data_IF_130002935394
#
_entry.id   IF_130002935394
#
_cell.length_a   1.000
_cell.length_b   1.000
_cell.length_c   1.000
_cell.angle_alpha   90.00
_cell.angle_beta   90.00
_cell.angle_gamma   90.00
#
_symmetry.space_group_name_H-M   'P 1'
#
loop_
_entity.id
_entity.type
_entity.pdbx_description
1 polymer ?
#
# COMPACT_ATOMS: atom_id res chain seq x y z
N UNK A 1 28.11 31.69 6.42
CA UNK A 1 27.92 29.93 7.34
C UNK A 1 26.37 29.66 6.52
N UNK A 2 26.69 28.55 5.91
CA UNK A 2 25.79 28.25 5.26
C UNK A 2 24.57 27.31 6.36
N UNK A 3 23.45 27.43 6.22
CA UNK A 3 22.34 26.73 7.52
C UNK A 3 22.33 25.30 6.63
N UNK A 4 23.13 24.55 5.74
CA UNK A 4 22.22 23.55 5.29
C UNK A 4 22.61 22.32 5.87
N UNK A 5 23.23 22.43 7.02
CA UNK A 5 23.99 21.14 7.67
C UNK A 5 22.50 20.12 8.85
N UNK A 6 21.35 21.05 8.59
CA UNK A 6 20.44 20.32 9.85
C UNK A 6 19.01 19.92 9.36
N UNK A 7 18.80 19.45 7.35
CA UNK A 7 17.59 18.41 7.34
C UNK A 7 17.93 17.08 7.98
N UNK A 8 17.87 16.84 8.68
CA UNK A 8 17.60 14.92 9.12
C UNK A 8 16.57 14.45 8.48
N UNK A 9 16.36 14.15 7.31
CA UNK A 9 15.41 13.78 6.21
C UNK A 9 14.47 13.33 7.22
N UNK A 10 13.15 14.21 7.20
CA UNK A 10 12.00 13.82 8.36
C UNK A 10 11.01 12.73 7.44
N UNK A 11 11.03 11.60 8.25
CA UNK A 11 10.06 10.52 7.52
C UNK A 11 8.58 11.85 6.68
N UNK A 12 8.59 11.14 5.33
CA UNK A 12 7.53 11.94 4.52
C UNK A 12 6.72 10.73 4.54
N UNK A 13 5.13 11.12 4.23
CA UNK A 13 4.12 10.62 3.85
C UNK A 13 3.32 11.24 3.00
N UNK A 14 2.68 10.24 2.28
CA UNK A 14 1.87 10.93 1.12
C UNK A 14 0.52 10.20 0.75
N UNK A 15 -0.93 10.88 1.28
CA UNK A 15 -1.85 10.12 0.94
C UNK A 15 -2.42 10.07 -0.61
N UNK A 16 -2.37 8.53 -0.78
CA UNK A 16 -2.22 8.12 -2.56
C UNK A 16 -3.50 8.12 -2.72
N UNK A 17 -4.40 7.78 -1.29
CA UNK A 17 -5.81 6.99 -1.61
C UNK A 17 -6.65 7.44 0.00
N UNK A 18 -7.53 7.80 0.05
CA UNK A 18 -8.23 7.62 1.13
C UNK A 18 -9.48 7.12 1.22
N UNK A 19 -10.41 6.57 0.19
CA UNK A 19 -11.59 6.09 0.65
C UNK A 19 -11.12 4.40 1.01
N UNK A 20 -12.43 3.86 1.59
CA UNK A 20 -12.36 2.18 1.95
C UNK A 20 -12.48 2.11 0.21
N UNK A 21 -12.82 0.81 0.23
CA UNK A 21 -12.96 -0.41 -1.11
C UNK A 21 -14.48 0.33 -1.24
N UNK A 22 -14.34 0.16 -2.99
CA UNK A 22 -15.01 0.95 -3.99
C UNK A 22 -14.80 2.48 -4.56
N UNK A 23 -14.21 2.83 -3.82
CA UNK A 23 -13.40 4.18 -3.75
C UNK A 23 -14.81 5.17 -3.41
N UNK A 24 -14.59 6.66 -4.19
CA UNK A 24 -15.35 7.92 -3.85
C UNK A 24 -15.36 8.70 -5.16
N UNK A 25 -16.82 9.07 -5.97
CA UNK A 25 -17.53 7.75 -5.76
C UNK A 25 -17.31 6.41 -6.15
N UNK A 26 -18.28 5.57 -5.79
CA UNK A 26 -18.54 4.43 -5.69
C UNK A 26 -18.53 3.89 -6.91
N UNK A 27 -18.42 2.88 -8.09
CA UNK A 27 -19.04 3.12 -9.10
C UNK A 27 -20.41 2.96 -9.99
N UNK A 28 -21.27 2.08 -8.37
CA UNK A 28 -22.20 1.79 -8.81
C UNK A 28 -23.03 2.30 -7.67
N UNK A 29 -22.49 3.10 -6.68
CA UNK A 29 -23.34 4.44 -5.54
C UNK A 29 -24.12 5.53 -5.80
N UNK A 30 -25.24 5.42 -5.54
CA UNK A 30 -26.12 6.91 -5.69
C UNK A 30 -26.51 7.59 -4.69
N UNK A 31 -25.47 7.57 -3.17
CA UNK A 31 -26.08 7.62 -2.19
C UNK A 31 -25.99 9.07 -2.08
N UNK A 32 -26.21 10.03 -0.89
CA UNK A 32 -26.86 11.55 -0.98
C UNK A 32 -24.92 12.05 -1.48
N UNK A 33 -23.98 11.30 -1.09
CA UNK A 33 -22.79 11.44 -1.28
C UNK A 33 -22.11 11.49 -2.19
N UNK A 34 -22.09 10.59 -3.17
CA UNK A 34 -21.66 9.51 -3.88
C UNK A 34 -22.44 10.65 -5.29
N UNK A 35 -23.58 11.00 -5.20
CA UNK A 35 -24.68 11.64 -6.14
C UNK A 35 -23.94 12.91 -6.45
N UNK A 36 -23.52 13.67 -5.34
CA UNK A 36 -22.46 14.83 -4.95
C UNK A 36 -21.94 14.84 -6.20
N UNK A 37 -20.68 13.80 -5.34
CA UNK A 37 -19.40 13.39 -6.43
C UNK A 37 -19.33 12.94 -8.12
N UNK A 38 -20.82 12.56 -8.29
CA UNK A 38 -20.96 12.44 -9.79
C UNK A 38 -21.53 13.87 -10.26
N UNK A 39 -22.21 14.50 -9.56
CA UNK A 39 -22.65 16.12 -10.19
C UNK A 39 -21.22 16.77 -10.32
N UNK A 40 -20.36 16.18 -10.18
CA UNK A 40 -18.76 17.29 -9.72
C UNK A 40 -19.04 18.71 -8.58
N UNK A 41 -20.23 18.32 -7.25
CA UNK A 41 -20.10 19.05 -6.30
C UNK A 41 -19.02 19.81 -6.02
N UNK A 42 -18.82 20.63 -5.11
CA UNK A 42 -17.49 21.51 -4.96
C UNK A 42 -17.67 21.24 -3.56
N UNK A 43 -18.02 21.01 -2.81
CA UNK A 43 -18.33 20.68 -1.43
C UNK A 43 -18.17 19.07 -1.53
N UNK A 44 -17.70 18.50 -2.56
CA UNK A 44 -17.07 17.15 -1.82
C UNK A 44 -15.65 16.85 -3.29
N UNK A 45 -14.82 15.85 -3.19
CA UNK A 45 -13.70 15.57 -4.00
C UNK A 45 -13.57 14.14 -3.90
N UNK A 46 -13.44 13.71 -5.24
CA UNK A 46 -13.11 12.19 -5.63
C UNK A 46 -11.59 11.33 -4.81
N UNK A 47 -11.80 10.79 -4.18
CA UNK A 47 -11.21 9.79 -3.76
C UNK A 47 -10.67 8.02 -4.45
N UNK A 48 -9.21 8.30 -4.65
CA UNK A 48 -8.71 6.25 -4.60
C UNK A 48 -9.01 5.97 -3.35
N UNK A 49 -9.37 4.24 -3.82
CA UNK A 49 -9.03 3.49 -2.53
C UNK A 49 -7.85 4.12 -1.58
N UNK A 50 -7.62 3.29 -0.15
CA UNK A 50 -6.83 3.49 0.49
C UNK A 50 -5.38 3.02 0.33
N UNK A 51 -4.51 3.73 0.24
CA UNK A 51 -2.88 3.72 0.19
C UNK A 51 -2.00 4.80 0.26
N UNK A 52 -1.33 4.33 1.24
CA UNK A 52 0.25 5.15 1.27
C UNK A 52 1.10 5.22 0.67
N UNK A 53 2.10 6.45 0.52
CA UNK A 53 3.50 5.97 0.05
C UNK A 53 4.05 7.01 1.26
N UNK A 54 5.30 6.18 1.98
CA UNK A 54 6.09 7.01 3.14
C UNK A 54 7.90 6.88 2.09
N UNK A 55 8.85 7.57 2.48
CA UNK A 55 9.86 7.66 2.47
C UNK A 55 10.58 8.18 3.66
N UNK A 56 11.90 8.02 4.19
CA UNK A 56 12.44 8.63 4.79
C UNK A 56 13.84 9.45 3.93
N UNK A 57 14.13 9.04 2.89
CA UNK A 57 15.72 10.00 1.91
C UNK A 57 14.46 10.78 1.23
N UNK A 58 13.25 10.40 0.53
CA UNK A 58 12.83 11.47 -0.55
C UNK A 58 13.08 11.23 -1.68
N UNK A 59 13.64 10.08 -2.08
CA UNK A 59 14.48 9.31 -3.20
C UNK A 59 13.77 7.79 -3.71
N UNK A 60 13.58 7.11 -2.80
CA UNK A 60 12.96 5.67 -2.33
C UNK A 60 11.94 5.72 -0.86
N UNK A 61 10.79 4.88 -1.80
CA UNK A 61 9.53 4.45 -1.49
C UNK A 61 8.80 3.78 -1.71
N UNK A 62 8.29 3.65 -0.78
CA UNK A 62 7.17 2.17 0.06
C UNK A 62 6.12 2.92 0.27
N UNK A 63 5.10 1.81 -0.80
CA UNK A 63 3.53 1.99 -0.63
C UNK A 63 3.13 1.04 0.61
N UNK A 64 2.14 1.27 1.45
CA UNK A 64 1.29 0.96 2.33
C UNK A 64 0.12 0.61 1.36
N UNK A 65 -0.27 -0.84 1.15
CA UNK A 65 -1.55 -1.08 0.21
C UNK A 65 -1.31 -0.51 -1.17
N UNK A 66 -1.69 -1.69 -2.19
CA UNK A 66 -1.48 -1.52 -3.64
C UNK A 66 -3.35 -2.01 -3.97
N UNK A 67 -3.99 -0.30 -3.97
CA UNK A 67 -4.83 0.19 -4.46
C UNK A 67 -5.10 -0.55 -5.76
N UNK A 68 -6.41 -0.77 -5.88
CA UNK A 68 -6.75 -1.26 -7.93
C UNK A 68 -6.62 0.19 -8.20
N UNK A 69 -7.10 1.63 -7.68
CA UNK A 69 -6.16 2.99 -8.05
C UNK A 69 -4.92 2.83 -8.27
N UNK A 70 -4.20 2.15 -8.44
CA UNK A 70 -2.64 2.49 -7.98
C UNK A 70 -1.63 3.09 -9.18
N UNK A 71 -2.08 2.43 -10.14
CA UNK A 71 -1.60 3.33 -11.60
C UNK A 71 -2.25 4.71 -11.96
N UNK A 72 -3.63 5.32 -11.40
CA UNK A 72 -4.11 6.64 -11.42
C UNK A 72 -3.05 7.35 -10.14
N UNK A 73 -3.08 7.00 -9.05
CA UNK A 73 -2.92 7.50 -7.93
C UNK A 73 -0.73 7.49 -7.75
N UNK A 74 -0.16 6.80 -8.85
CA UNK A 74 1.01 6.89 -9.03
C UNK A 74 1.07 8.67 -10.42
N UNK A 75 0.09 7.98 -11.58
CA UNK A 75 -0.10 9.25 -12.04
C UNK A 75 0.17 10.58 -11.73
N UNK A 76 -0.87 10.70 -10.52
CA UNK A 76 -1.25 11.95 -9.44
C UNK A 76 -0.04 12.40 -9.09
N UNK A 77 0.95 11.73 -8.49
CA UNK A 77 1.86 11.63 -7.51
C UNK A 77 3.51 11.65 -8.25
N UNK A 78 4.02 12.92 -8.06
CA UNK A 78 5.20 13.33 -8.95
C UNK A 78 5.91 12.91 -8.55
N UNK A 79 6.29 12.47 -6.81
CA UNK A 79 7.18 11.74 -6.15
C UNK A 79 7.43 9.91 -6.25
N UNK A 80 6.38 10.00 -6.78
CA UNK A 80 6.57 8.33 -7.20
C UNK A 80 6.68 8.19 -9.30
N UNK A 81 6.99 9.34 -9.63
CA UNK A 81 7.29 9.25 -11.16
C UNK A 81 8.75 8.35 -11.25
N UNK A 82 8.99 7.55 -12.37
CA UNK A 82 10.22 6.67 -13.25
C UNK A 82 11.03 7.95 -12.73
N UNK A 83 12.55 7.47 -13.01
CA UNK A 83 13.71 8.62 -12.64
C UNK A 83 13.81 8.81 -14.51
N UNK A 84 15.02 9.44 -15.20
CA UNK A 84 14.77 10.43 -16.16
C UNK A 84 14.77 8.74 -17.30
N UNK A 85 15.49 7.80 -17.36
CA UNK A 85 15.95 7.21 -18.31
C UNK A 85 15.87 5.77 -17.96
N UNK A 86 14.59 5.57 -18.91
CA UNK A 86 14.68 3.65 -19.21
C UNK A 86 13.33 3.17 -18.33
N UNK A 87 13.80 1.93 -17.72
CA UNK A 87 12.96 1.45 -16.89
C UNK A 87 13.59 1.84 -15.25
N UNK A 88 12.67 2.61 -14.83
CA UNK A 88 12.97 2.82 -13.45
C UNK A 88 12.02 3.13 -12.74
N UNK A 89 12.08 3.00 -11.11
CA UNK A 89 10.91 3.08 -10.35
C UNK A 89 11.19 3.20 -9.01
N UNK A 90 10.54 4.61 -8.03
CA UNK A 90 11.35 5.12 -7.11
C UNK A 90 10.77 4.12 -6.01
N UNK A 91 10.33 3.17 -6.25
CA UNK A 91 9.35 2.16 -5.18
C UNK A 91 10.63 0.75 -5.11
N UNK A 92 10.72 1.08 -3.84
CA UNK A 92 11.48 -0.06 -3.15
C UNK A 92 10.74 -1.18 -2.51
N UNK A 93 9.71 -1.36 -2.07
CA UNK A 93 8.96 -2.22 -1.37
C UNK A 93 7.28 -1.90 -1.25
N UNK A 94 6.43 -2.89 -1.09
CA UNK A 94 5.32 -2.63 -0.50
C UNK A 94 4.53 -3.43 0.67
N UNK A 95 4.68 -2.90 1.96
CA UNK A 95 3.76 -3.33 3.26
C UNK A 95 2.22 -3.43 2.86
N UNK A 96 1.64 -5.06 2.74
CA UNK A 96 0.09 -5.36 2.36
C UNK A 96 -0.04 -5.29 4.43
N UNK A 97 -1.16 -4.49 4.31
CA UNK A 97 -1.65 -4.76 5.78
C UNK A 97 -3.00 -5.80 5.94
N UNK A 98 -3.35 -5.93 4.89
CA UNK A 98 -4.22 -7.18 4.87
C UNK A 98 -4.12 -7.72 3.54
N UNK A 99 -4.93 -8.83 3.76
CA UNK A 99 -5.49 -9.59 2.55
C UNK A 99 -6.52 -9.16 1.39
N UNK A 100 -7.47 -7.54 1.58
CA UNK A 100 -8.32 -7.21 0.94
C UNK A 100 -8.04 -6.71 -0.63
N UNK A 101 -9.11 -7.49 -1.63
CA UNK A 101 -8.69 -7.30 -2.84
C UNK A 101 -8.55 -5.68 -3.21
N UNK A 102 -8.95 -4.95 -2.24
CA UNK A 102 -8.57 -3.27 -2.58
C UNK A 102 -7.16 -2.77 -1.50
N UNK A 103 -6.53 -3.39 -1.24
CA UNK A 103 -5.36 -3.75 -0.59
C UNK A 103 -4.30 -4.12 -1.63
N UNK A 104 -4.76 -5.03 -2.37
CA UNK A 104 -3.55 -6.06 -3.15
C UNK A 104 -3.70 -6.02 -4.97
N UNK A 105 -5.37 -5.66 -5.30
CA UNK A 105 -5.28 -5.52 -6.87
C UNK A 105 -4.43 -5.09 -7.51
N UNK A 106 -3.98 -3.77 -6.68
CA UNK A 106 -2.60 -2.94 -7.37
C UNK A 106 -1.31 -3.44 -7.74
N UNK A 107 -1.69 -4.74 -7.10
CA UNK A 107 -0.12 -5.27 -7.66
C UNK A 107 0.10 -6.07 -9.00
N UNK A 108 -1.29 -6.11 -9.82
CA UNK A 108 -1.53 -6.58 -10.94
C UNK A 108 -0.94 -5.15 -11.95
N UNK A 109 -0.84 -4.07 -11.43
CA UNK A 109 -0.19 -2.83 -12.31
C UNK A 109 1.01 -2.95 -12.27
N UNK A 110 1.88 -3.63 -11.74
CA UNK A 110 3.02 -3.71 -11.40
C UNK A 110 4.03 -4.76 -11.93
N UNK A 111 3.42 -5.21 -12.98
CA UNK A 111 4.11 -6.72 -13.56
C UNK A 111 5.07 -6.36 -14.59
N UNK A 112 5.23 -4.92 -14.78
CA UNK A 112 6.36 -4.73 -16.30
C UNK A 112 7.64 -4.56 -15.41
N UNK A 113 8.47 -5.62 -15.05
CA UNK A 113 10.00 -6.34 -14.80
C UNK A 113 10.28 -5.03 -13.86
N UNK A 114 9.82 -4.66 -12.87
CA UNK A 114 10.54 -3.56 -11.60
C UNK A 114 11.20 -4.93 -10.35
N UNK A 115 11.71 -4.59 -10.28
CA UNK A 115 12.39 -5.55 -8.74
C UNK A 115 11.83 -4.26 -7.25
N UNK A 116 11.27 -5.55 -6.47
CA UNK A 116 10.86 -4.53 -5.51
C UNK A 116 10.30 -5.81 -3.88
N UNK A 117 10.20 -5.38 -3.20
CA UNK A 117 9.66 -6.58 -2.00
C UNK A 117 8.41 -6.14 -1.23
N UNK A 118 7.70 -7.15 -1.71
CA UNK A 118 6.02 -7.15 -1.02
C UNK A 118 6.73 -8.07 0.80
N UNK A 119 6.25 -7.15 1.59
CA UNK A 119 5.82 -7.23 3.00
C UNK A 119 4.42 -7.39 3.38
N UNK A 120 4.41 -8.31 4.32
CA UNK A 120 2.66 -8.92 4.75
C UNK A 120 2.54 -10.43 5.72
N UNK A 121 1.71 -10.66 6.07
CA UNK A 121 1.48 -12.05 7.06
C UNK A 121 1.94 -13.00 6.35
N UNK A 122 2.44 -13.91 6.95
CA UNK A 122 2.68 -15.28 6.14
C UNK A 122 1.07 -15.01 5.36
N UNK A 123 0.14 -15.28 6.03
CA UNK A 123 -1.65 -15.62 5.56
C UNK A 123 -1.81 -14.83 4.15
N UNK A 124 -1.07 -13.42 4.20
CA UNK A 124 -1.43 -12.50 3.11
C UNK A 124 -0.21 -12.98 2.07
N UNK A 125 1.10 -13.46 2.20
CA UNK A 125 1.80 -13.55 1.51
C UNK A 125 1.48 -15.08 0.42
N UNK A 126 0.85 -15.95 1.38
CA UNK A 126 0.17 -17.67 1.19
C UNK A 126 -0.99 -16.88 0.01
N UNK A 127 -1.86 -16.12 0.40
CA UNK A 127 -2.60 -15.79 -0.53
C UNK A 127 -1.91 -15.40 -2.21
N UNK A 128 -1.45 -14.54 -2.22
CA UNK A 128 -0.88 -14.15 -3.44
C UNK A 128 -0.50 -15.15 -4.13
N UNK A 129 0.83 -16.09 -3.64
CA UNK A 129 1.70 -17.01 -4.00
C UNK A 129 0.15 -18.48 -4.91
N UNK A 130 -0.33 -18.62 -3.81
CA UNK A 130 -1.56 -19.74 -4.04
C UNK A 130 -2.41 -18.87 -5.10
N UNK A 131 -2.29 -17.52 -5.39
CA UNK A 131 -3.31 -17.41 -6.50
C UNK A 131 -2.63 -16.98 -7.90
N UNK A 132 -2.49 -18.11 -9.21
CA UNK A 132 -2.09 -17.64 -10.37
C UNK A 132 -2.03 -16.27 -11.01
N UNK A 133 -3.05 -15.60 -10.38
CA UNK A 133 -3.38 -14.02 -11.49
C UNK A 133 -1.80 -13.04 -10.94
N UNK A 134 -1.48 -13.54 -10.00
CA UNK A 134 0.04 -13.11 -9.24
C UNK A 134 1.17 -13.19 -9.89
N UNK A 135 0.90 -14.52 -10.48
CA UNK A 135 2.24 -14.84 -10.97
C UNK A 135 2.87 -14.03 -12.63
N UNK A 136 1.78 -12.34 -12.80
CA UNK A 136 2.85 -11.79 -12.87
C UNK A 136 3.57 -11.07 -12.46
N UNK A 137 4.01 -11.61 -11.02
CA UNK A 137 4.63 -10.88 -10.52
C UNK A 137 6.37 -11.93 -10.64
N UNK A 138 7.09 -11.42 -10.94
CA UNK A 138 8.23 -12.31 -11.62
C UNK A 138 9.02 -12.38 -10.35
N UNK A 139 9.18 -13.60 -9.66
CA UNK A 139 10.17 -14.41 -8.44
C UNK A 139 11.52 -13.70 -8.62
N UNK A 140 11.97 -13.42 -9.65
CA UNK A 140 13.27 -13.41 -9.86
C UNK A 140 13.75 -11.62 -9.49
N UNK A 141 12.34 -11.24 -9.77
CA UNK A 141 12.80 -9.46 -9.54
C UNK A 141 12.13 -8.71 -7.98
N UNK A 142 10.64 -9.90 -7.90
CA UNK A 142 9.81 -9.42 -6.57
C UNK A 142 10.02 -10.32 -5.31
N UNK A 143 10.65 -10.48 -4.66
CA UNK A 143 10.73 -11.06 -3.02
C UNK A 143 9.39 -10.73 -1.89
N UNK A 144 8.81 -11.56 -1.92
CA UNK A 144 8.09 -11.85 -0.65
C UNK A 144 8.77 -12.16 0.94
N UNK A 145 8.06 -10.99 2.00
CA UNK A 145 8.85 -11.07 3.23
C UNK A 145 8.63 -10.79 3.86
N UNK A 146 7.78 -12.28 4.95
CA UNK A 146 6.71 -12.24 6.01
C UNK A 146 7.27 -10.94 7.15
N UNK A 147 6.07 -10.57 7.90
CA UNK A 147 6.30 -9.77 9.05
C UNK A 147 5.28 -10.52 10.25
N UNK A 148 6.82 -10.50 11.22
CA UNK A 148 6.21 -11.10 12.23
C UNK A 148 5.87 -9.97 13.46
N UNK A 149 4.62 -10.29 13.84
CA UNK A 149 4.40 -9.12 15.11
C UNK A 149 5.04 -8.62 16.24
N UNK A 150 5.39 -7.46 16.30
CA UNK A 150 6.26 -6.67 16.82
C UNK A 150 7.74 -6.64 16.83
N UNK A 151 8.12 -7.13 15.61
CA UNK A 151 9.35 -7.85 15.24
C UNK A 151 10.20 -6.45 13.90
N UNK A 152 10.59 -5.75 14.76
CA UNK A 152 11.40 -4.56 13.98
C UNK A 152 12.16 -4.81 12.88
N UNK A 153 11.66 -4.56 11.38
CA UNK A 153 12.37 -4.97 10.20
C UNK A 153 12.97 -3.73 9.81
N UNK A 154 14.51 -3.97 8.94
CA UNK A 154 14.78 -2.87 8.41
C UNK A 154 14.86 -3.46 6.54
N UNK A 155 13.73 -2.19 5.85
CA UNK A 155 13.50 -2.54 4.48
C UNK A 155 14.62 -1.81 3.62
N UNK A 156 15.70 -1.00 4.60
CA UNK A 156 16.79 -0.61 3.95
C UNK A 156 16.06 1.16 3.70
N UNK A 157 16.99 2.01 3.54
CA UNK A 157 16.71 3.70 3.25
C UNK A 157 16.33 4.21 4.10
N UNK A 158 16.81 4.23 5.40
CA UNK A 158 16.60 5.03 6.33
C UNK A 158 15.36 4.67 7.37
N UNK A 159 14.67 3.50 6.80
CA UNK A 159 13.21 3.24 7.15
C UNK A 159 13.67 2.19 8.55
N UNK A 160 12.47 1.67 9.48
CA UNK A 160 12.59 0.96 10.56
C UNK A 160 11.43 0.64 10.43
N UNK A 161 10.47 -0.47 10.93
CA UNK A 161 9.20 -0.71 10.24
C UNK A 161 8.96 -1.86 11.28
N UNK A 162 7.73 -1.56 12.04
CA UNK A 162 7.40 -2.87 13.70
C UNK A 162 6.32 -2.53 12.98
N UNK A 163 6.24 -4.32 12.31
CA UNK A 163 4.00 -4.92 12.54
C UNK A 163 4.15 -4.98 14.00
N UNK A 164 2.88 -4.75 14.19
CA UNK A 164 1.63 -5.42 14.96
C UNK A 164 0.29 -5.27 14.76
N UNK A 165 -0.21 -6.78 15.13
CA UNK A 165 -1.57 -7.44 15.27
C UNK A 165 -2.82 -5.98 15.38
N UNK A 166 -3.91 -6.19 14.69
CA UNK A 166 -4.96 -5.52 15.10
C UNK A 166 -5.94 -6.44 15.13
N UNK A 167 -6.82 -6.46 16.01
CA UNK A 167 -8.36 -6.56 15.64
C UNK A 167 -8.99 -6.80 14.16
N UNK A 168 -9.30 -7.57 13.56
CA UNK A 168 -9.47 -7.44 11.91
C UNK A 168 -10.12 -8.45 11.56
N UNK A 169 -10.95 -8.49 10.41
CA UNK A 169 -12.08 -9.82 9.66
C UNK A 169 -11.53 -10.23 8.57
N UNK A 170 -11.24 -11.61 8.22
CA UNK A 170 -11.04 -12.24 7.47
C UNK A 170 -11.12 -11.64 5.95
N UNK A 171 -10.43 -11.36 4.82
CA UNK A 171 -10.70 -10.97 3.86
C UNK A 171 -11.85 -11.28 3.01
N UNK A 172 -12.64 -10.45 2.44
CA UNK A 172 -14.16 -10.81 1.87
C UNK A 172 -14.01 -11.88 1.29
N UNK A 173 -13.25 -12.15 0.48
CA UNK A 173 -13.03 -13.61 -0.64
C UNK A 173 -12.59 -14.89 -0.42
N UNK A 174 -12.06 -14.60 0.91
CA UNK A 174 -11.75 -16.26 1.23
C UNK A 174 -12.96 -16.39 2.52
N UNK A 175 -13.90 -15.35 2.84
CA UNK A 175 -14.94 -16.01 3.77
C UNK A 175 -15.61 -17.20 3.48
N UNK A 176 -15.39 -18.14 4.41
CA UNK A 176 -16.26 -19.79 4.58
C UNK A 176 -16.88 -19.76 5.30
N UNK A 177 -18.50 -19.41 5.58
CA UNK A 177 -18.87 -19.57 6.66
C UNK A 177 -19.70 -18.51 7.53
N UNK A 178 -19.99 -18.73 8.80
CA UNK A 178 -19.98 -17.73 9.53
C UNK A 178 -19.19 -16.42 10.15
N UNK A 179 -19.53 -15.44 9.89
CA UNK A 179 -18.25 -14.02 9.85
C UNK A 179 -18.29 -13.96 11.40
N UNK A 180 -16.87 -14.58 11.73
CA UNK A 180 -15.98 -13.89 13.06
C UNK A 180 -15.65 -12.74 12.89
N UNK A 181 -16.45 -11.64 13.36
CA UNK A 181 -15.97 -10.41 13.82
C UNK A 181 -15.05 -10.11 14.97
N UNK A 182 -14.01 -9.53 15.06
CA UNK A 182 -13.35 -8.91 16.09
C UNK A 182 -12.30 -9.89 16.96
N UNK A 183 -12.32 -11.13 16.23
CA UNK A 183 -10.97 -11.58 16.32
C UNK A 183 -9.89 -11.04 16.47
N UNK A 184 -8.56 -11.32 17.45
CA UNK A 184 -7.55 -11.31 16.91
C UNK A 184 -7.19 -11.99 16.21
N UNK A 185 -7.40 -12.25 14.70
CA UNK A 185 -6.24 -13.09 13.81
C UNK A 185 -5.02 -12.91 13.40
N UNK A 186 -4.21 -13.22 12.88
CA UNK A 186 -2.88 -12.54 12.72
C UNK A 186 -2.66 -12.26 10.62
N UNK A 187 -4.12 -11.87 10.78
CA UNK A 187 -4.32 -11.05 8.85
C UNK A 187 -4.02 -10.04 8.94
N UNK A 188 -4.49 -9.32 9.89
CA UNK A 188 -4.39 -7.83 9.88
C UNK A 188 -3.25 -6.83 10.66
N UNK A 189 -2.67 -6.34 9.72
CA UNK A 189 -1.25 -5.28 10.32
C UNK A 189 -1.55 -3.85 10.56
N UNK A 190 -1.32 -3.33 11.56
CA UNK A 190 -0.79 -2.02 12.03
C UNK A 190 0.83 -1.63 11.58
N UNK A 191 1.54 -0.95 11.67
CA UNK A 191 2.98 -0.87 11.09
C UNK A 191 2.83 0.86 11.73
N UNK A 192 4.12 0.62 13.08
CA UNK A 192 4.54 1.52 13.57
C UNK A 192 6.15 2.04 12.39
N UNK A 193 6.28 3.02 11.98
CA UNK A 193 7.23 3.60 10.64
C UNK A 193 7.64 4.42 11.45
N UNK A 194 9.10 4.46 11.06
CA UNK A 194 10.35 5.29 11.64
C UNK A 194 11.16 5.83 10.86
N UNK A 195 11.86 6.69 10.81
CA UNK A 195 13.42 7.07 10.35
C UNK A 195 14.43 6.79 10.85
N UNK A 196 15.65 6.12 10.60
CA UNK A 196 16.56 5.75 11.42
C UNK A 196 17.53 6.90 11.67
N UNK A 197 17.43 8.07 11.79
CA UNK A 197 17.75 9.44 11.75
C UNK A 197 16.87 10.26 12.90
#
# INVERSE_FOLDING_TARGET
MPLDERLATKLKIVVLGSAAGGGYPQWNCRCPVCDLAWRRDRRVSARTQSSLAVTADGHHWFLLNASPDLRQQIQSTPALWPGESGRHSPLRGIFLTNGDVDHLAGLLALRERQAFTVFGTAATLKLIEGNSIFRVLDPSLVSMRPLQDGVEIDPGFDLKVTPFFVPGKVPLHEESGAVDIGGIGETTLGLEIRSST
#
